data_IF_631717382754
#
_entry.id   IF_631717382754
#
_cell.length_a   1.000
_cell.length_b   1.000
_cell.length_c   1.000
_cell.angle_alpha   90.00
_cell.angle_beta   90.00
_cell.angle_gamma   90.00
#
_symmetry.space_group_name_H-M   'P 1'
#
loop_
_entity.id
_entity.type
_entity.pdbx_description
1 polymer ?
#
# COMPACT_ATOMS: atom_id res chain seq x y z
N UNK A 1 11.38 -17.35 -5.18
CA UNK A 1 10.13 -18.17 -5.74
C UNK A 1 9.62 -18.54 -4.87
N UNK A 2 8.36 -17.67 -4.10
CA UNK A 2 7.78 -18.08 -3.04
C UNK A 2 6.60 -19.01 -3.82
N UNK A 3 6.21 -20.07 -2.90
CA UNK A 3 5.29 -21.10 -3.62
C UNK A 3 3.99 -20.08 -3.21
N UNK A 4 2.87 -20.16 -3.88
CA UNK A 4 1.60 -20.35 -4.11
C UNK A 4 0.66 -21.36 -4.02
N UNK A 5 0.23 -21.87 -2.63
CA UNK A 5 -0.24 -23.21 -2.31
C UNK A 5 -2.03 -22.86 -2.16
N UNK A 6 -2.32 -23.09 -3.41
CA UNK A 6 -3.70 -22.85 -3.90
C UNK A 6 -4.28 -24.51 -2.86
N UNK A 7 -5.50 -23.91 -2.03
CA UNK A 7 -5.81 -25.27 -0.95
C UNK A 7 -7.42 -24.64 -1.42
N UNK A 8 -7.83 -25.53 -2.23
CA UNK A 8 -9.51 -25.92 -2.71
C UNK A 8 -10.17 -27.03 -2.32
N UNK A 9 -10.68 -27.69 -0.98
CA UNK A 9 -11.47 -28.63 -1.03
C UNK A 9 -13.05 -28.18 -0.62
N UNK A 10 -13.90 -27.82 -1.19
CA UNK A 10 -15.60 -27.50 -0.92
C UNK A 10 -16.40 -28.82 -0.04
N UNK A 11 -16.47 -28.63 1.54
CA UNK A 11 -17.21 -29.20 1.74
C UNK A 11 -18.72 -28.74 2.12
N UNK A 12 -19.64 -29.39 1.79
CA UNK A 12 -20.97 -28.89 1.70
C UNK A 12 -21.82 -27.90 3.11
N UNK A 13 -21.58 -26.62 2.23
CA UNK A 13 -22.68 -25.94 3.37
C UNK A 13 -22.54 -24.33 4.24
N UNK A 14 -20.75 -24.54 3.96
CA UNK A 14 -19.83 -23.36 4.44
C UNK A 14 -19.24 -23.05 3.17
N UNK A 15 -19.38 -21.29 3.83
CA UNK A 15 -18.53 -20.49 2.66
C UNK A 15 -17.08 -20.64 3.15
N UNK A 16 -16.18 -20.87 2.38
CA UNK A 16 -14.26 -21.30 2.75
C UNK A 16 -14.01 -19.97 2.36
N UNK A 17 -12.92 -19.11 3.24
CA UNK A 17 -11.97 -18.12 3.01
C UNK A 17 -11.11 -18.82 1.70
N UNK A 18 -11.21 -17.68 0.66
CA UNK A 18 -9.77 -17.95 -0.04
C UNK A 18 -9.07 -17.27 0.66
N UNK A 19 -7.71 -17.78 0.88
CA UNK A 19 -6.51 -17.46 1.65
C UNK A 19 -5.17 -17.72 0.14
N UNK A 20 -4.56 -16.76 0.30
CA UNK A 20 -3.60 -16.41 -1.16
C UNK A 20 -2.56 -16.04 0.19
N UNK A 21 -1.40 -17.25 0.16
CA UNK A 21 -0.43 -16.58 1.51
C UNK A 21 1.09 -16.24 0.86
N UNK A 22 1.53 -15.02 1.49
CA UNK A 22 2.95 -14.78 1.28
C UNK A 22 3.21 -14.87 2.41
N UNK A 23 3.42 -15.88 2.95
CA UNK A 23 3.81 -16.99 4.18
C UNK A 23 4.48 -17.76 4.44
N UNK A 24 5.27 -18.08 5.33
CA UNK A 24 6.16 -19.45 5.66
C UNK A 24 5.28 -19.78 6.78
N UNK A 25 4.25 -19.89 7.25
CA UNK A 25 3.30 -20.23 8.33
C UNK A 25 3.02 -21.67 8.03
N UNK A 26 2.55 -22.30 9.08
CA UNK A 26 2.55 -23.65 8.94
C UNK A 26 1.31 -24.00 9.89
N UNK A 27 0.02 -24.70 9.91
CA UNK A 27 -0.98 -25.17 10.54
C UNK A 27 -0.63 -24.93 12.19
N UNK A 28 0.52 -25.55 12.63
CA UNK A 28 0.84 -25.27 14.20
C UNK A 28 1.07 -24.34 14.60
N UNK A 29 1.85 -23.44 13.60
CA UNK A 29 2.40 -22.26 13.77
C UNK A 29 1.00 -21.33 14.73
N UNK A 30 1.66 -21.13 16.15
CA UNK A 30 0.72 -19.95 16.82
C UNK A 30 1.09 -18.89 16.27
N UNK A 31 -0.30 -18.06 16.49
CA UNK A 31 -0.23 -16.57 15.27
C UNK A 31 -0.85 -15.78 16.27
N UNK A 32 -1.35 -14.65 16.49
CA UNK A 32 -1.58 -13.46 16.44
C UNK A 32 -1.50 -12.77 15.49
N UNK A 33 -3.04 -12.08 15.26
CA UNK A 33 -3.21 -11.51 13.96
C UNK A 33 -3.59 -10.14 14.23
N UNK A 34 -3.51 -8.92 12.96
CA UNK A 34 -4.63 -7.85 13.32
C UNK A 34 -5.37 -8.05 11.75
N UNK A 35 -6.18 -7.58 11.38
CA UNK A 35 -7.29 -7.51 10.49
C UNK A 35 -7.63 -6.45 9.66
N UNK A 36 -7.32 -5.98 8.22
CA UNK A 36 -7.99 -5.01 8.09
C UNK A 36 -7.90 -4.37 6.52
N UNK A 37 -7.97 -3.50 6.19
CA UNK A 37 -8.18 -3.28 4.43
C UNK A 37 -6.19 -3.05 4.88
N UNK A 38 -6.00 -2.07 5.82
CA UNK A 38 -4.87 -1.23 5.46
C UNK A 38 -4.21 -0.49 4.29
N UNK A 39 -4.91 0.07 3.55
CA UNK A 39 -4.72 0.76 3.00
C UNK A 39 -3.78 2.10 3.05
N UNK A 40 -2.78 2.31 2.67
CA UNK A 40 -1.43 2.98 3.04
C UNK A 40 -0.47 2.76 3.90
N UNK A 41 -0.46 1.88 5.08
CA UNK A 41 -0.30 2.14 6.23
C UNK A 41 0.05 2.91 7.05
N UNK A 42 -0.92 3.63 7.21
CA UNK A 42 -0.18 4.98 7.83
C UNK A 42 0.02 4.66 9.40
N UNK A 43 0.48 5.76 10.00
CA UNK A 43 0.81 5.81 11.02
C UNK A 43 -0.24 4.95 12.55
N UNK A 44 -1.46 4.86 12.30
CA UNK A 44 -2.28 4.45 13.20
C UNK A 44 -2.19 3.30 12.83
N UNK A 45 -1.74 2.28 11.66
CA UNK A 45 -1.73 0.80 11.28
C UNK A 45 -0.31 0.39 11.86
N UNK A 46 0.70 1.41 11.71
CA UNK A 46 2.06 1.40 12.27
C UNK A 46 1.88 0.56 13.84
N UNK A 47 1.27 1.63 14.83
CA UNK A 47 0.55 1.33 15.94
C UNK A 47 -0.12 0.15 16.12
N UNK A 48 -1.15 -0.02 15.82
CA UNK A 48 -1.64 -1.41 15.13
C UNK A 48 -0.74 -2.73 15.31
N UNK A 49 0.11 -2.42 14.81
CA UNK A 49 1.40 -3.36 13.98
C UNK A 49 2.54 -3.22 15.16
N UNK A 50 2.89 -2.25 15.74
CA UNK A 50 3.48 -2.77 17.76
C UNK A 50 3.14 -3.29 18.36
N UNK A 51 1.76 -3.21 18.97
CA UNK A 51 1.09 -3.55 19.70
C UNK A 51 0.47 -5.56 19.02
N UNK A 52 0.51 -5.06 18.16
CA UNK A 52 0.74 -6.58 17.25
C UNK A 52 1.89 -7.55 18.08
N UNK A 53 2.99 -6.79 17.73
CA UNK A 53 4.15 -7.69 17.84
C UNK A 53 4.39 -7.54 19.51
N UNK A 54 3.92 -6.94 19.92
CA UNK A 54 4.04 -6.96 21.85
C UNK A 54 3.09 -8.18 21.97
N UNK A 55 2.25 -8.34 21.91
CA UNK A 55 0.99 -9.52 21.76
C UNK A 55 1.97 -10.85 21.48
N UNK A 56 2.15 -10.57 20.37
CA UNK A 56 2.61 -11.95 19.99
C UNK A 56 3.81 -12.43 20.54
N UNK A 57 5.17 -11.45 21.29
CA UNK A 57 5.75 -11.62 22.37
C UNK A 57 5.40 -12.73 23.45
N UNK A 58 4.70 -12.02 23.77
CA UNK A 58 3.97 -12.31 25.41
C UNK A 58 3.14 -14.08 25.71
N UNK A 59 2.81 -14.01 23.96
CA UNK A 59 2.06 -15.19 23.74
C UNK A 59 2.56 -16.55 23.44
N UNK A 60 4.24 -16.24 22.90
CA UNK A 60 5.08 -16.87 21.72
C UNK A 60 4.06 -17.39 20.83
N UNK A 61 4.10 -15.97 20.12
CA UNK A 61 3.35 -16.46 18.80
C UNK A 61 4.14 -15.72 17.85
N UNK A 62 3.77 -15.88 16.48
CA UNK A 62 3.98 -15.08 14.99
C UNK A 62 3.04 -13.84 14.94
N UNK A 63 3.99 -12.46 14.96
CA UNK A 63 2.53 -11.77 14.33
C UNK A 63 2.70 -11.87 12.69
N UNK A 64 0.78 -12.18 12.31
CA UNK A 64 0.52 -12.16 11.24
C UNK A 64 -0.84 -10.93 10.68
N UNK A 65 -0.41 -10.10 9.88
CA UNK A 65 -1.06 -9.21 9.25
C UNK A 65 -2.37 -10.06 8.48
N UNK A 66 -3.96 -9.93 8.48
CA UNK A 66 -4.66 -10.48 7.63
C UNK A 66 -5.43 -9.19 6.63
N UNK A 67 -5.05 -9.49 5.78
CA UNK A 67 -6.06 -8.02 4.85
C UNK A 67 -6.60 -8.55 3.70
N UNK A 68 -7.54 -8.06 2.59
CA UNK A 68 -7.69 -8.37 1.45
C UNK A 68 -7.93 -7.79 0.42
N UNK A 69 -7.72 -8.72 -0.48
CA UNK A 69 -7.79 -8.19 -1.70
C UNK A 69 -9.20 -8.84 -2.53
N UNK A 70 -10.01 -7.79 -3.70
CA UNK A 70 -10.00 -6.23 -3.53
C UNK A 70 -10.44 -5.83 -2.41
N UNK A 71 -9.72 -4.85 -2.13
CA UNK A 71 -10.10 -3.82 -0.75
C UNK A 71 -11.84 -3.80 -0.59
N UNK A 72 -12.16 -3.80 0.42
CA UNK A 72 -13.87 -4.61 0.70
C UNK A 72 -14.72 -3.48 0.29
N UNK A 73 -14.30 -2.59 0.25
CA UNK A 73 -15.14 -1.41 -0.36
C UNK A 73 -15.19 -1.26 -1.83
N UNK A 74 -14.76 -1.85 -2.74
CA UNK A 74 -14.78 -2.30 -3.91
C UNK A 74 -15.97 -3.11 -4.45
N UNK A 75 -15.79 -4.19 -3.50
CA UNK A 75 -17.20 -5.25 -3.58
C UNK A 75 -18.34 -4.69 -2.88
N UNK A 76 -17.96 -4.67 -1.54
CA UNK A 76 -19.44 -3.99 -0.87
C UNK A 76 -20.20 -2.73 -1.29
N UNK A 77 -19.76 -1.59 -2.33
CA UNK A 77 -19.69 -0.38 -2.64
C UNK A 77 -19.06 0.03 -4.28
N UNK A 78 -19.70 -1.30 -5.34
CA UNK A 78 -19.07 -1.28 -6.10
C UNK A 78 -19.29 0.26 -7.07
N UNK A 79 -20.58 1.20 -6.85
CA UNK A 79 -20.43 2.32 -7.24
C UNK A 79 -19.88 3.54 -7.15
N UNK A 80 -18.81 2.86 -6.12
CA UNK A 80 -17.61 3.98 -5.54
C UNK A 80 -16.54 3.96 -6.07
N UNK A 81 -16.27 5.11 -6.80
CA UNK A 81 -15.03 5.11 -7.64
C UNK A 81 -13.77 5.32 -6.54
N UNK A 82 -13.41 4.07 -6.00
CA UNK A 82 -12.22 4.20 -4.60
C UNK A 82 -11.05 4.22 -5.42
N UNK A 83 -10.00 4.97 -5.28
CA UNK A 83 -8.53 4.73 -5.64
C UNK A 83 -7.48 4.59 -4.88
N UNK A 84 -6.81 3.37 -4.23
CA UNK A 84 -6.42 2.90 -3.50
C UNK A 84 -5.28 3.61 -3.10
N UNK A 85 -4.85 3.92 -1.67
CA UNK A 85 -3.37 4.32 -1.48
C UNK A 85 -2.48 3.51 -2.16
N UNK A 86 -2.45 2.06 -1.80
CA UNK A 86 -1.06 1.29 -2.19
C UNK A 86 -2.00 0.21 -3.03
N UNK A 87 -1.59 -0.25 -3.94
CA UNK A 87 -1.49 -2.16 -4.38
C UNK A 87 -1.37 -2.70 -3.44
N UNK A 88 -1.89 -4.03 -3.88
CA UNK A 88 -1.30 -5.35 -2.96
C UNK A 88 0.04 -5.42 -2.64
N UNK A 89 0.64 -5.47 -3.27
CA UNK A 89 2.34 -5.44 -3.75
C UNK A 89 2.78 -4.52 -2.78
N UNK A 90 2.42 -3.37 -3.29
CA UNK A 90 3.12 -1.97 -2.68
C UNK A 90 2.39 -2.44 -0.65
N UNK A 91 1.41 -2.57 -0.03
CA UNK A 91 0.61 -2.56 0.49
C UNK A 91 1.79 -3.97 1.87
N UNK A 92 1.53 -5.27 0.99
CA UNK A 92 2.89 -6.23 1.62
C UNK A 92 4.35 -5.58 1.92
N UNK A 93 5.10 -5.50 1.12
CA UNK A 93 5.76 -4.27 1.11
C UNK A 93 5.80 -3.10 2.45
N UNK A 94 5.12 -2.23 2.33
CA UNK A 94 5.19 -1.65 3.04
C UNK A 94 5.25 -2.17 4.50
N UNK A 95 3.95 -2.80 4.60
CA UNK A 95 3.74 -4.26 6.06
C UNK A 95 5.65 -4.85 6.32
N UNK A 96 6.05 -4.95 5.78
CA UNK A 96 7.33 -5.62 6.15
C UNK A 96 8.14 -4.49 6.01
N UNK A 97 8.67 -3.44 5.72
CA UNK A 97 9.04 -2.19 5.78
C UNK A 97 9.09 -1.84 6.96
N UNK A 98 7.96 -1.17 7.03
CA UNK A 98 7.55 -0.38 8.11
C UNK A 98 6.71 -0.81 9.66
N UNK A 99 6.03 -1.82 9.22
CA UNK A 99 5.25 -2.44 10.06
C UNK A 99 6.22 -3.96 11.02
N UNK A 100 7.41 -3.85 10.33
CA UNK A 100 8.15 -5.13 10.26
C UNK A 100 7.54 -6.84 10.25
N UNK A 101 6.29 -7.00 9.96
CA UNK A 101 5.47 -8.26 9.99
C UNK A 101 6.01 -9.03 8.08
N UNK A 102 5.86 -10.14 7.94
CA UNK A 102 6.81 -10.15 7.21
C UNK A 102 5.59 -11.16 6.55
N UNK A 103 4.77 -11.71 7.55
CA UNK A 103 4.09 -13.05 7.55
C UNK A 103 2.55 -12.33 7.29
N UNK A 104 1.90 -12.83 5.84
CA UNK A 104 0.63 -11.35 5.70
C UNK A 104 -0.44 -12.60 5.19
N UNK A 105 -1.74 -12.49 5.55
CA UNK A 105 -2.62 -13.59 5.24
C UNK A 105 -3.80 -12.27 4.01
N UNK A 106 -3.97 -12.58 2.79
CA UNK A 106 -4.28 -11.95 1.93
C UNK A 106 -5.73 -13.13 1.79
N UNK A 107 -6.85 -12.17 1.53
CA UNK A 107 -7.90 -13.43 1.77
C UNK A 107 -8.81 -12.57 0.58
N UNK A 108 -9.01 -13.14 -0.41
CA UNK A 108 -9.86 -12.84 -1.46
C UNK A 108 -11.43 -12.15 -1.05
N UNK A 109 -11.36 -10.95 -1.44
CA UNK A 109 -12.64 -10.42 -1.01
C UNK A 109 -13.92 -10.72 -2.39
N UNK A 110 -15.23 -11.30 -1.78
CA UNK A 110 -15.77 -11.43 -2.51
C UNK A 110 -17.13 -11.03 -2.45
N UNK A 111 -18.70 -10.86 -2.63
CA UNK A 111 -19.18 -10.62 -2.03
C UNK A 111 -19.80 -12.05 -1.46
N UNK A 112 -19.66 -12.98 -1.25
CA UNK A 112 -19.64 -14.29 -0.34
C UNK A 112 -19.53 -14.11 0.94
N UNK A 113 -17.69 -13.59 0.83
CA UNK A 113 -17.19 -13.41 1.92
C UNK A 113 -17.63 -12.21 2.83
N UNK A 114 -18.34 -11.06 2.28
CA UNK A 114 -18.88 -9.81 2.50
C UNK A 114 -20.32 -9.96 3.28
N UNK A 115 -20.63 -11.42 3.30
CA UNK A 115 -22.41 -11.66 3.91
C UNK A 115 -21.64 -12.83 4.66
N UNK A 116 -20.20 -13.15 4.75
CA UNK A 116 -19.92 -14.14 6.45
C UNK A 116 -20.01 -13.47 7.65
N UNK A 117 -21.08 -14.58 8.14
CA UNK A 117 -21.12 -13.75 9.92
C UNK A 117 -19.61 -14.08 10.34
N UNK A 118 -19.31 -13.05 11.31
CA UNK A 118 -18.29 -12.95 12.00
C UNK A 118 -17.61 -14.31 12.95
N UNK A 119 -18.58 -15.02 12.93
CA UNK A 119 -18.46 -16.36 14.14
C UNK A 119 -17.59 -17.53 12.84
N UNK A 120 -18.49 -17.48 11.68
CA UNK A 120 -17.89 -18.49 10.00
C UNK A 120 -16.33 -18.07 10.00
N UNK A 121 -16.23 -16.60 9.78
CA UNK A 121 -14.97 -16.12 9.82
C UNK A 121 -14.05 -16.19 10.18
N UNK A 122 -13.94 -16.13 11.54
CA UNK A 122 -13.03 -16.83 12.66
C UNK A 122 -12.87 -18.00 13.01
N UNK A 123 -14.00 -18.58 12.33
CA UNK A 123 -13.92 -20.39 12.48
C UNK A 123 -13.00 -20.80 11.04
N UNK A 124 -13.40 -20.19 10.27
CA UNK A 124 -12.38 -20.33 9.05
C UNK A 124 -11.16 -20.27 9.21
N UNK A 125 -10.65 -19.01 9.83
CA UNK A 125 -8.97 -18.85 9.81
C UNK A 125 -8.51 -20.02 10.92
N UNK A 126 -9.19 -20.36 12.42
CA UNK A 126 -8.39 -21.50 13.51
C UNK A 126 -8.76 -22.72 12.85
N UNK A 127 -9.67 -22.95 11.83
CA UNK A 127 -9.35 -24.50 11.10
C UNK A 127 -7.47 -24.17 10.21
N UNK A 128 -7.25 -23.18 9.73
CA UNK A 128 -6.23 -23.11 9.03
C UNK A 128 -4.48 -22.69 10.24
N UNK A 129 -5.24 -22.12 11.60
CA UNK A 129 -3.96 -21.04 12.00
C UNK A 129 -4.45 -21.54 13.41
N UNK A 130 -3.73 -21.85 14.39
CA UNK A 130 -3.09 -22.05 15.67
C UNK A 130 -3.12 -20.68 16.35
N UNK A 131 -4.74 -19.62 16.27
CA UNK A 131 -4.82 -18.88 16.52
C UNK A 131 -4.96 -18.14 18.13
N UNK A 132 -4.11 -17.55 18.47
CA UNK A 132 -3.85 -17.50 20.02
C UNK A 132 -4.37 -15.82 20.60
N UNK A 133 -4.04 -14.69 20.00
CA UNK A 133 -4.53 -13.54 19.83
C UNK A 133 -5.45 -12.74 18.59
N UNK A 134 -5.73 -11.67 18.73
CA UNK A 134 -6.36 -10.63 18.39
C UNK A 134 -6.30 -9.10 18.61
N UNK A 135 -5.04 -8.41 17.75
CA UNK A 135 -5.36 -6.71 17.74
C UNK A 135 -6.37 -6.18 17.06
N UNK A 136 -6.70 -5.51 17.36
CA UNK A 136 -7.80 -4.80 16.69
C UNK A 136 -8.06 -2.92 16.89
N UNK A 137 -8.28 -2.20 15.79
CA UNK A 137 -8.54 -1.09 16.55
C UNK A 137 -9.92 -0.88 17.13
N UNK A 138 -9.86 -0.16 17.74
CA UNK A 138 -11.20 0.02 19.07
C UNK A 138 -12.46 0.51 18.08
N UNK A 139 -12.67 0.61 16.81
CA UNK A 139 -13.86 0.82 15.95
C UNK A 139 -13.80 0.00 15.04
N UNK A 140 -13.09 -1.31 14.99
CA UNK A 140 -13.12 -2.24 14.23
C UNK A 140 -14.08 -3.10 14.26
N UNK A 141 -14.16 -3.67 13.34
CA UNK A 141 -15.65 -4.76 13.27
C UNK A 141 -15.66 -5.45 12.05
N UNK A 142 -15.99 -6.72 11.80
CA UNK A 142 -15.90 -7.62 11.33
C UNK A 142 -17.39 -8.38 10.56
N UNK A 143 -17.12 -9.22 9.46
CA UNK A 143 -18.88 -9.92 9.63
C UNK A 143 -19.62 -9.21 8.43
N UNK A 144 -21.22 -9.53 8.36
CA UNK A 144 -22.08 -9.30 7.87
C UNK A 144 -22.56 -7.83 8.83
N UNK A 145 -23.00 -6.94 8.12
CA UNK A 145 -23.27 -5.98 8.80
C UNK A 145 -22.78 -5.52 9.92
N UNK A 146 -21.49 -5.74 10.16
CA UNK A 146 -20.22 -5.63 10.82
C UNK A 146 -20.77 -5.78 12.37
N UNK A 147 -21.75 -6.81 12.48
CA UNK A 147 -21.79 -7.36 13.86
C UNK A 147 -20.66 -7.94 14.58
N UNK A 148 -19.62 -8.55 14.04
CA UNK A 148 -18.33 -8.67 14.76
C UNK A 148 -17.61 -7.32 15.65
N UNK A 149 -17.99 -6.57 16.51
CA UNK A 149 -18.04 -5.58 16.87
C UNK A 149 -16.81 -6.15 17.85
N UNK A 150 -15.86 -5.16 19.20
CA UNK A 150 -15.29 -5.15 19.42
C UNK A 150 -15.50 -6.67 21.28
N UNK A 151 -17.13 -6.13 21.59
CA UNK A 151 -17.66 -6.86 22.49
C UNK A 151 -18.02 -8.56 21.92
N UNK A 152 -18.52 -8.73 20.98
CA UNK A 152 -18.58 -9.95 20.19
C UNK A 152 -16.94 -10.61 20.14
N UNK A 153 -15.85 -10.51 19.76
CA UNK A 153 -14.43 -10.23 20.01
C UNK A 153 -14.57 -11.08 21.24
N UNK A 154 -14.32 -9.99 22.00
CA UNK A 154 -13.84 -10.36 22.91
C UNK A 154 -14.65 -11.70 23.83
N UNK A 155 -15.97 -11.72 23.54
CA UNK A 155 -16.75 -13.20 24.13
C UNK A 155 -15.68 -14.13 22.99
N UNK A 156 -15.99 -14.09 22.13
CA UNK A 156 -15.62 -15.14 20.79
C UNK A 156 -14.32 -15.70 21.21
N UNK A 157 -12.95 -14.52 21.99
CA UNK A 157 -12.24 -15.03 21.92
C UNK A 157 -11.94 -15.85 23.54
N UNK A 158 -12.43 -15.12 24.68
CA UNK A 158 -13.30 -16.04 25.96
C UNK A 158 -13.59 -17.54 25.60
N UNK A 159 -14.51 -18.10 24.58
CA UNK A 159 -14.63 -19.18 24.38
C UNK A 159 -13.46 -19.64 24.09
N UNK A 160 -13.21 -19.28 23.06
CA UNK A 160 -11.91 -19.51 22.45
C UNK A 160 -10.27 -20.07 22.90
N UNK A 161 -10.00 -19.11 24.17
CA UNK A 161 -8.84 -19.19 24.63
C UNK A 161 -7.95 -18.18 23.57
N UNK A 162 -8.51 -17.08 23.23
CA UNK A 162 -7.61 -15.93 22.31
C UNK A 162 -8.05 -15.05 22.74
N UNK A 163 -6.63 -14.53 22.82
CA UNK A 163 -6.43 -12.75 23.70
C UNK A 163 -6.99 -11.82 22.57
N UNK A 164 -8.11 -10.96 23.01
CA UNK A 164 -8.65 -9.93 22.12
C UNK A 164 -8.05 -8.41 22.63
N UNK A 165 -7.32 -7.89 21.97
CA UNK A 165 -6.75 -6.36 22.55
C UNK A 165 -7.28 -5.25 21.80
N UNK A 166 -8.22 -4.60 22.06
CA UNK A 166 -8.59 -3.23 20.95
C UNK A 166 -7.65 -2.42 20.99
N UNK A 167 -7.40 -1.31 20.21
CA UNK A 167 -6.54 -0.58 20.44
C UNK A 167 -6.83 1.03 20.48
N UNK A 168 -6.96 1.71 21.31
CA UNK A 168 -7.72 3.05 21.29
C UNK A 168 -6.57 4.18 20.91
N UNK A 169 -6.88 5.06 19.50
CA UNK A 169 -6.26 5.83 18.93
C UNK A 169 -6.85 7.05 20.08
N UNK A 170 -6.27 8.26 20.29
CA UNK A 170 -6.78 9.04 20.69
C UNK A 170 -7.81 9.84 19.78
N UNK A 171 -8.81 10.40 20.06
CA UNK A 171 -9.87 10.66 19.10
C UNK A 171 -9.61 12.35 18.26
N UNK A 172 -7.88 12.67 18.92
CA UNK A 172 -7.45 13.91 18.10
C UNK A 172 -6.60 13.33 17.11
N UNK A 173 -6.16 12.10 17.14
CA UNK A 173 -5.41 11.49 16.37
C UNK A 173 -6.70 10.30 15.36
N UNK A 174 -7.15 10.36 15.87
CA UNK A 174 -8.26 9.14 14.97
C UNK A 174 -8.62 10.04 13.73
N UNK A 175 -9.17 11.43 14.14
CA UNK A 175 -9.42 12.61 13.10
C UNK A 175 -8.47 13.20 12.28
N UNK A 176 -7.33 12.88 12.26
CA UNK A 176 -5.68 13.62 12.02
C UNK A 176 -5.33 12.16 10.87
N UNK A 177 -5.57 11.02 11.17
CA UNK A 177 -4.71 9.82 10.74
C UNK A 177 -5.82 9.28 9.77
N UNK A 178 -6.48 8.73 8.81
CA UNK A 178 -7.15 8.06 8.16
C UNK A 178 -6.63 8.23 6.83
N UNK A 179 -6.84 7.04 5.89
CA UNK A 179 -6.92 6.31 4.51
C UNK A 179 -7.40 7.63 4.11
N UNK A 180 -8.64 8.12 4.28
CA UNK A 180 -9.61 9.10 3.03
C UNK A 180 -9.03 10.65 3.63
N UNK A 181 -8.44 10.56 4.68
CA UNK A 181 -8.13 12.06 4.53
C UNK A 181 -6.63 11.79 3.56
N UNK A 182 -5.88 10.75 4.13
CA UNK A 182 -4.45 10.60 3.06
C UNK A 182 -5.02 10.79 1.39
N UNK A 183 -6.19 10.20 1.38
CA UNK A 183 -6.34 10.23 0.18
C UNK A 183 -6.62 11.75 -0.73
N UNK A 184 -7.40 11.67 0.27
CA UNK A 184 -7.73 13.56 0.39
C UNK A 184 -6.40 14.61 -0.65
N UNK A 185 -5.64 14.52 0.36
CA UNK A 185 -3.86 14.68 0.24
C UNK A 185 -3.30 14.92 -0.67
N UNK A 186 -3.27 13.25 -0.83
CA UNK A 186 -2.44 13.29 -2.04
C UNK A 186 -3.31 13.70 -3.46
N UNK A 187 -4.50 13.04 -3.76
CA UNK A 187 -5.70 13.91 -4.87
C UNK A 187 -5.41 15.39 -5.07
N UNK A 188 -4.69 15.89 -3.62
CA UNK A 188 -5.02 17.32 -4.02
C UNK A 188 -3.05 17.89 -4.12
N UNK A 189 -2.19 17.19 -4.35
CA UNK A 189 -0.39 17.00 -4.35
C UNK A 189 0.07 17.86 -3.17
N UNK A 190 -0.78 17.27 -2.10
CA UNK A 190 -0.29 17.82 -0.45
C UNK A 190 0.31 16.51 -0.15
N UNK A 191 1.66 16.41 -0.57
CA UNK A 191 2.82 15.36 -0.51
C UNK A 191 3.04 15.39 1.47
N UNK A 192 4.13 16.16 1.24
CA UNK A 192 4.64 16.51 2.85
C UNK A 192 3.56 16.22 3.83
N UNK A 193 2.32 16.71 3.67
CA UNK A 193 1.45 16.24 4.99
C UNK A 193 1.38 14.66 5.07
N UNK A 194 0.79 14.33 3.47
CA UNK A 194 0.44 12.91 3.51
C UNK A 194 1.50 12.21 4.01
N UNK A 195 3.00 12.60 3.68
CA UNK A 195 3.79 11.37 3.77
C UNK A 195 4.05 11.63 5.90
N UNK A 196 4.02 12.44 6.32
CA UNK A 196 3.55 13.19 7.47
C UNK A 196 2.85 12.45 8.56
N UNK A 197 1.68 12.37 8.03
CA UNK A 197 0.46 11.23 8.10
C UNK A 197 0.50 9.62 7.75
N UNK A 198 1.45 9.36 6.84
CA UNK A 198 1.63 8.08 6.47
C UNK A 198 2.88 7.84 7.83
N UNK A 199 4.11 8.36 7.56
CA UNK A 199 4.99 8.30 8.35
C UNK A 199 5.96 7.08 7.50
N UNK A 200 5.85 7.60 6.27
CA UNK A 200 6.99 6.95 5.17
C UNK A 200 6.08 7.68 3.65
N UNK A 201 6.90 8.17 2.29
CA UNK A 201 6.60 8.56 1.33
C UNK A 201 5.77 7.86 0.97
N UNK A 202 4.85 8.32 -0.10
CA UNK A 202 3.72 8.55 -0.77
C UNK A 202 4.22 7.34 -1.89
N UNK A 203 3.87 6.04 -2.32
CA UNK A 203 4.73 5.57 -3.33
C UNK A 203 3.89 5.15 -4.59
N UNK A 204 4.64 4.52 -5.70
CA UNK A 204 4.12 3.95 -6.62
C UNK A 204 5.00 3.08 -7.12
N UNK A 205 4.59 2.14 -7.45
CA UNK A 205 5.20 1.17 -8.45
C UNK A 205 4.80 0.46 -9.23
N UNK A 206 5.52 0.17 -10.58
CA UNK A 206 5.17 -0.42 -11.57
C UNK A 206 5.74 -0.75 -12.67
N UNK A 207 5.65 -1.15 -13.32
CA UNK A 207 6.73 -1.47 -14.66
C UNK A 207 6.64 -0.45 -15.84
N UNK A 208 8.42 -0.62 -16.22
CA UNK A 208 8.65 0.95 -17.27
C UNK A 208 8.36 0.26 -18.66
N UNK A 209 7.22 1.16 -19.03
CA UNK A 209 7.05 0.82 -20.65
C UNK A 209 7.64 2.41 -21.52
N UNK A 210 7.36 1.74 -22.76
CA UNK A 210 8.12 2.61 -23.74
C UNK A 210 6.99 3.55 -24.05
N UNK A 211 7.68 4.92 -23.70
CA UNK A 211 6.66 6.23 -24.31
C UNK A 211 7.18 6.80 -25.50
N UNK A 212 7.00 7.92 -25.59
CA UNK A 212 7.31 9.09 -27.06
C UNK A 212 8.54 9.25 -27.16
N UNK A 213 9.50 9.16 -26.34
CA UNK A 213 10.92 9.46 -26.09
C UNK A 213 11.21 10.49 -26.39
N UNK A 214 10.62 11.70 -26.42
CA UNK A 214 10.53 13.04 -26.20
C UNK A 214 11.22 13.22 -25.18
N UNK A 215 11.64 12.73 -23.97
CA UNK A 215 12.13 13.55 -22.93
C UNK A 215 14.04 13.71 -23.49
N UNK A 216 14.00 12.29 -24.01
CA UNK A 216 15.28 11.38 -24.62
C UNK A 216 16.21 12.79 -25.60
N UNK A 217 14.83 13.16 -26.82
CA UNK A 217 15.36 14.44 -27.59
C UNK A 217 15.94 15.51 -26.93
N UNK A 218 15.10 15.65 -25.77
CA UNK A 218 15.20 17.23 -25.03
C UNK A 218 16.63 17.41 -24.48
N UNK A 219 17.39 16.21 -23.83
CA UNK A 219 18.15 15.79 -23.19
C UNK A 219 17.78 15.42 -21.67
N UNK A 220 16.99 14.94 -21.21
CA UNK A 220 16.09 14.26 -20.03
C UNK A 220 15.12 13.60 -20.09
N UNK A 221 16.20 12.05 -20.71
CA UNK A 221 15.44 10.63 -21.07
C UNK A 221 14.63 10.79 -19.53
N UNK A 222 12.98 9.68 -19.86
CA UNK A 222 12.54 9.23 -18.71
C UNK A 222 11.45 8.02 -18.84
N UNK A 223 11.81 7.42 -17.92
CA UNK A 223 11.21 6.27 -17.40
C UNK A 223 9.58 6.39 -17.27
N UNK A 224 8.65 5.92 -18.31
CA UNK A 224 7.59 5.73 -18.15
C UNK A 224 6.44 4.74 -17.49
N UNK A 225 5.64 5.08 -16.73
CA UNK A 225 5.37 4.06 -16.06
C UNK A 225 3.69 4.24 -16.00
N UNK A 226 3.04 2.83 -15.94
CA UNK A 226 2.04 2.59 -16.02
C UNK A 226 1.66 2.33 -14.62
N UNK A 227 0.93 2.67 -13.85
CA UNK A 227 0.45 2.67 -12.56
C UNK A 227 -1.07 1.82 -12.79
N UNK A 228 -1.35 0.57 -11.81
CA UNK A 228 -3.01 -0.14 -11.38
C UNK A 228 -3.96 1.22 -11.77
N UNK A 229 -5.16 0.66 -12.40
CA UNK A 229 -6.17 1.43 -12.53
C UNK A 229 -6.84 1.88 -11.50
N UNK A 230 -6.77 1.35 -10.20
CA UNK A 230 -7.16 1.07 -8.78
C UNK A 230 -6.33 2.30 -7.77
N UNK A 231 -5.38 2.43 -8.43
CA UNK A 231 -3.88 3.23 -7.72
C UNK A 231 -4.50 4.13 -7.67
N UNK A 232 -3.99 4.99 -6.49
CA UNK A 232 -3.95 6.73 -6.24
C UNK A 232 -2.83 7.06 -6.37
N UNK A 233 -2.89 8.13 -7.77
CA UNK A 233 -1.60 8.89 -8.07
C UNK A 233 -1.59 10.65 -7.29
N UNK A 234 -0.55 11.00 -7.06
CA UNK A 234 -0.58 12.46 -7.00
C UNK A 234 -1.69 13.45 -7.96
N UNK A 235 -1.64 14.28 -7.08
CA UNK A 235 -2.10 15.50 -8.58
C UNK A 235 -1.20 15.81 -9.83
N UNK A 236 -1.89 15.95 -10.81
CA UNK A 236 -1.04 16.25 -11.99
C UNK A 236 0.05 17.59 -11.50
N UNK A 237 1.37 17.43 -11.77
CA UNK A 237 2.55 18.23 -11.54
C UNK A 237 3.52 17.84 -11.75
N UNK A 238 4.43 18.00 -11.09
CA UNK A 238 6.12 18.13 -11.53
C UNK A 238 6.95 17.75 -9.63
N UNK A 239 7.42 16.38 -9.13
CA UNK A 239 7.62 16.12 -7.81
C UNK A 239 8.92 15.67 -7.72
N UNK A 240 9.67 16.05 -6.88
CA UNK A 240 10.76 15.29 -6.63
C UNK A 240 10.55 13.92 -5.72
N UNK A 241 11.63 13.05 -6.14
CA UNK A 241 11.53 11.65 -5.87
C UNK A 241 12.08 11.04 -5.77
N UNK A 242 12.39 9.72 -4.93
CA UNK A 242 13.37 8.47 -5.27
C UNK A 242 12.94 7.40 -6.00
N UNK A 243 13.94 6.98 -6.45
CA UNK A 243 13.53 5.64 -7.49
C UNK A 243 14.55 4.96 -6.79
N UNK A 244 13.94 3.86 -6.89
CA UNK A 244 14.18 2.33 -6.50
C UNK A 244 14.38 1.42 -7.61
N UNK A 245 15.25 0.67 -7.66
CA UNK A 245 14.79 -0.77 -8.57
C UNK A 245 14.38 -1.69 -8.54
N UNK A 246 14.19 -2.43 -8.75
CA UNK A 246 13.45 -3.93 -8.54
C UNK A 246 11.83 -3.93 -8.36
N UNK A 247 11.87 -4.59 -7.39
CA UNK A 247 10.01 -4.90 -6.60
C UNK A 247 9.97 -4.55 -5.56
N UNK A 248 9.21 -3.73 -5.25
CA UNK A 248 8.93 -3.04 -3.82
C UNK A 248 9.04 -4.03 -2.52
N UNK A 249 8.36 -5.61 -3.08
CA UNK A 249 9.01 -6.47 -2.06
C UNK A 249 9.61 -6.83 -2.05
N UNK A 250 10.74 -6.63 -2.37
CA UNK A 250 12.51 -6.61 -2.76
C UNK A 250 13.18 -5.51 -1.76
N UNK A 251 12.64 -4.71 -1.15
CA UNK A 251 13.36 -3.20 -0.56
C UNK A 251 13.54 -3.91 1.14
N UNK A 252 14.92 -4.88 0.98
CA UNK A 252 15.10 -5.28 2.70
C UNK A 252 16.44 -4.61 2.46
N UNK A 253 16.76 -3.91 3.76
CA UNK A 253 18.23 -3.19 3.73
C UNK A 253 19.22 -4.27 3.76
N UNK A 254 18.95 -5.37 3.79
CA UNK A 254 20.26 -6.34 3.36
C UNK A 254 20.51 -6.38 1.73
N UNK A 255 19.87 -5.82 0.83
CA UNK A 255 19.97 -6.01 -0.36
C UNK A 255 19.88 -4.37 -0.56
N UNK A 256 21.36 -4.00 -1.19
CA UNK A 256 21.71 -2.68 -1.53
C UNK A 256 21.26 -2.48 -3.17
N UNK A 257 20.19 -1.99 -2.86
CA UNK A 257 19.73 -1.89 -3.92
C UNK A 257 19.62 -0.12 -4.30
N UNK A 258 20.57 0.15 -5.40
CA UNK A 258 20.86 2.12 -5.41
C UNK A 258 19.29 2.76 -5.45
N UNK A 259 19.47 3.94 -4.58
CA UNK A 259 18.41 4.45 -5.05
C UNK A 259 19.00 5.98 -5.24
N UNK A 260 17.96 6.07 -6.68
CA UNK A 260 18.34 7.38 -7.71
C UNK A 260 17.72 8.46 -7.11
N UNK A 261 17.77 9.46 -7.37
CA UNK A 261 17.16 11.18 -7.19
C UNK A 261 16.65 10.79 -8.51
N UNK A 262 14.80 11.46 -8.46
CA UNK A 262 14.88 11.77 -9.87
C UNK A 262 13.45 12.93 -9.36
N UNK A 263 12.81 13.77 -10.90
CA UNK A 263 12.19 14.40 -10.98
C UNK A 263 10.96 13.73 -11.75
N UNK A 264 9.80 13.67 -11.10
CA UNK A 264 8.63 13.05 -11.85
C UNK A 264 7.63 14.21 -12.11
N UNK A 265 7.34 13.84 -13.37
CA UNK A 265 5.98 14.36 -13.95
C UNK A 265 5.07 13.73 -13.93
N UNK A 266 3.77 13.70 -13.26
CA UNK A 266 2.34 13.21 -13.29
C UNK A 266 1.04 14.48 -14.16
N UNK A 267 0.73 13.96 -15.48
CA UNK A 267 -0.06 14.50 -16.29
C UNK A 267 -1.14 13.88 -16.85
N UNK A 268 -1.67 14.26 -17.95
CA UNK A 268 -2.74 13.45 -18.81
C UNK A 268 -2.88 13.72 -20.00
N UNK A 269 -2.25 12.58 -20.49
CA UNK A 269 -1.95 12.84 -21.95
C UNK A 269 -3.49 12.37 -23.20
N UNK A 270 -4.12 13.00 -23.88
CA UNK A 270 -4.97 12.61 -25.03
C UNK A 270 -4.06 11.45 -25.48
N UNK A 271 -5.51 10.47 -25.80
CA UNK A 271 -5.54 9.49 -26.66
C UNK A 271 -6.97 9.32 -27.28
N UNK A 272 -6.61 8.47 -28.23
CA UNK A 272 -7.77 8.02 -29.13
C UNK A 272 -9.07 7.47 -28.58
N UNK A 273 -9.08 7.29 -27.01
CA UNK A 273 -9.67 6.04 -26.36
C UNK A 273 -9.95 7.35 -24.69
N UNK A 274 -9.64 8.35 -25.13
CA UNK A 274 -9.55 8.93 -23.57
C UNK A 274 -8.38 10.17 -23.28
N UNK A 275 -8.34 10.10 -21.75
CA UNK A 275 -7.25 10.52 -21.12
C UNK A 275 -6.61 9.83 -20.43
N UNK A 276 -5.33 9.69 -20.40
CA UNK A 276 -4.73 8.43 -19.81
C UNK A 276 -3.37 9.05 -18.66
N UNK A 277 -3.88 9.46 -17.50
CA UNK A 277 -2.60 9.80 -16.40
C UNK A 277 -1.01 8.59 -16.61
N UNK A 278 -0.04 9.67 -17.15
CA UNK A 278 1.13 8.83 -17.03
C UNK A 278 1.68 9.55 -16.32
N UNK A 279 2.84 8.44 -15.99
CA UNK A 279 3.75 8.57 -14.75
C UNK A 279 5.29 8.66 -15.46
N UNK A 280 5.75 9.85 -15.31
CA UNK A 280 7.44 9.96 -16.31
C UNK A 280 8.22 10.67 -15.12
N UNK A 281 9.43 9.56 -15.41
CA UNK A 281 10.15 9.83 -13.99
C UNK A 281 11.66 10.02 -14.98
N UNK A 282 12.35 11.09 -14.64
CA UNK A 282 14.29 11.44 -15.25
C UNK A 282 14.83 11.01 -13.83
N UNK A 283 15.52 9.92 -13.80
CA UNK A 283 16.86 9.71 -12.83
C UNK A 283 17.52 10.68 -12.95
N UNK A 284 18.29 11.09 -12.30
CA UNK A 284 18.89 12.33 -12.08
C UNK A 284 20.33 11.49 -11.95
N UNK A 285 21.35 11.62 -13.01
CA UNK A 285 22.90 11.57 -13.13
C UNK A 285 23.28 10.50 -13.34
N UNK A 286 22.34 10.10 -14.09
CA UNK A 286 22.52 8.15 -14.43
C UNK A 286 21.66 8.21 -15.52
N UNK A 287 22.06 7.57 -17.14
CA UNK A 287 21.26 6.69 -17.93
C UNK A 287 21.32 5.13 -17.86
N UNK A 288 20.23 4.66 -17.49
CA UNK A 288 20.00 3.35 -17.64
C UNK A 288 18.93 2.62 -18.45
N UNK A 289 18.49 1.66 -19.06
CA UNK A 289 17.42 1.15 -19.74
C UNK A 289 17.23 0.29 -19.18
N UNK A 290 15.99 0.76 -18.80
CA UNK A 290 14.77 0.74 -17.46
C UNK A 290 13.51 -0.45 -18.18
N UNK A 291 13.56 -0.61 -19.45
CA UNK A 291 12.43 -1.00 -19.83
C UNK A 291 11.83 -2.43 -19.51
N UNK A 292 10.80 -2.69 -19.44
CA UNK A 292 10.06 -4.03 -18.67
C UNK A 292 10.69 -4.33 -17.33
N UNK A 293 11.94 -3.43 -16.50
CA UNK A 293 11.93 -3.53 -15.57
C UNK A 293 11.19 -2.74 -14.08
N UNK A 294 10.74 -3.27 -13.19
CA UNK A 294 10.04 -2.53 -12.15
C UNK A 294 10.77 -1.90 -11.48
N UNK A 295 10.48 -0.73 -10.86
CA UNK A 295 10.58 0.58 -9.99
C UNK A 295 9.62 0.93 -9.18
N UNK A 296 10.32 1.50 -8.30
CA UNK A 296 9.62 2.07 -6.99
C UNK A 296 9.60 3.79 -6.86
N UNK A 297 8.41 4.74 -7.32
CA UNK A 297 9.05 6.09 -6.71
C UNK A 297 8.30 6.57 -5.45
N UNK A 298 9.30 7.09 -4.70
CA UNK A 298 8.94 7.30 -3.46
C UNK A 298 9.04 8.99 -3.79
N UNK A 299 7.43 9.67 -4.07
CA UNK A 299 7.10 10.90 -3.77
C UNK A 299 7.52 11.89 -2.03
N UNK A 300 8.50 12.35 -2.60
CA UNK A 300 9.30 13.33 -1.32
C UNK A 300 8.27 14.73 -1.31
N UNK A 301 8.13 15.72 -2.14
CA UNK A 301 7.75 16.87 -1.94
C UNK A 301 7.27 16.90 -3.87
N UNK A 302 6.39 18.02 -3.76
CA UNK A 302 5.97 18.72 -4.93
C UNK A 302 6.91 19.80 -5.62
N UNK A 303 7.07 19.88 -6.62
CA UNK A 303 7.80 21.09 -7.07
C UNK A 303 6.76 22.28 -7.44
N UNK A 304 5.90 21.91 -8.44
CA UNK A 304 5.48 22.79 -8.98
C UNK A 304 3.46 21.76 -9.67
N UNK A 305 3.41 23.09 -10.26
CA UNK A 305 1.93 22.32 -11.01
C UNK A 305 2.21 21.85 -12.16
N UNK A 306 1.87 21.57 -13.17
CA UNK A 306 1.65 21.10 -14.29
C UNK A 306 1.56 23.04 -15.36
N UNK A 307 2.23 22.62 -16.27
CA UNK A 307 1.88 24.05 -16.98
C UNK A 307 2.27 23.90 -18.94
N UNK A 308 1.68 24.96 -19.25
CA UNK A 308 1.78 24.34 -20.56
C UNK A 308 3.20 25.83 -20.99
N UNK A 309 3.65 25.77 -22.22
CA UNK A 309 5.10 26.63 -22.33
C UNK A 309 5.19 26.97 -23.64
N UNK A 310 5.34 27.90 -24.33
CA UNK A 310 5.99 28.24 -25.28
C UNK A 310 6.61 28.04 -26.75
N UNK A 311 7.40 26.99 -25.74
CA UNK A 311 8.07 26.47 -27.00
C UNK A 311 9.15 25.59 -26.46
N UNK A 312 9.72 24.67 -27.34
CA UNK A 312 11.26 24.01 -26.62
C UNK A 312 12.14 24.11 -25.58
N UNK A 313 12.61 25.38 -25.90
CA UNK A 313 13.57 25.96 -24.98
C UNK A 313 13.03 26.61 -23.58
N UNK A 314 11.83 27.17 -23.77
CA UNK A 314 11.08 27.41 -22.23
C UNK A 314 11.11 25.76 -21.55
N UNK A 315 10.41 24.90 -22.37
CA UNK A 315 10.49 23.44 -21.75
C UNK A 315 11.54 23.23 -20.90
N UNK A 316 12.76 23.00 -21.63
CA UNK A 316 13.77 22.77 -21.39
C UNK A 316 14.57 23.62 -20.40
N UNK A 317 14.12 24.78 -19.84
CA UNK A 317 14.83 25.95 -19.08
C UNK A 317 14.29 25.76 -17.87
N UNK A 318 12.52 25.30 -18.04
CA UNK A 318 11.62 24.77 -16.90
C UNK A 318 12.23 23.64 -16.47
N UNK A 319 12.74 22.53 -16.95
CA UNK A 319 13.03 20.78 -16.55
C UNK A 319 14.49 21.36 -15.85
N UNK A 320 15.06 21.70 -16.54
CA UNK A 320 16.83 22.47 -16.11
C UNK A 320 16.84 23.15 -14.54
N UNK A 321 15.75 23.88 -14.33
CA UNK A 321 14.86 24.29 -13.28
C UNK A 321 14.45 23.50 -11.77
N UNK A 322 13.92 22.38 -12.11
CA UNK A 322 12.83 21.56 -11.34
C UNK A 322 14.03 20.46 -11.37
N UNK A 323 15.30 20.23 -11.66
CA UNK A 323 16.29 19.50 -11.66
C UNK A 323 17.06 19.75 -10.46
N UNK A 324 17.06 21.57 -10.59
CA UNK A 324 18.41 21.75 -9.55
C UNK A 324 17.41 22.41 -8.52
N UNK A 325 16.18 22.01 -8.44
CA UNK A 325 15.22 22.22 -7.36
C UNK A 325 14.93 21.03 -6.35
N UNK A 326 15.01 19.82 -7.28
CA UNK A 326 14.97 18.51 -6.69
C UNK A 326 16.21 17.86 -6.05
N UNK A 327 16.99 18.41 -6.70
CA UNK A 327 18.99 17.99 -6.11
C UNK A 327 18.79 18.41 -5.05
N UNK A 328 18.39 20.15 -4.67
CA UNK A 328 18.56 20.86 -3.55
C UNK A 328 17.76 20.50 -2.44
N UNK A 329 16.38 19.27 -2.26
CA UNK A 329 15.75 19.12 -1.61
C UNK A 329 16.28 17.74 -1.45
N UNK A 330 16.01 16.55 -1.81
CA UNK A 330 17.15 15.42 -2.11
C UNK A 330 17.74 14.90 -1.27
N UNK A 331 18.98 16.37 -1.18
CA UNK A 331 20.06 16.14 -0.45
C UNK A 331 20.14 16.79 0.87
N UNK A 332 19.15 17.09 1.25
CA UNK A 332 18.83 17.43 2.77
C UNK A 332 18.28 16.34 3.41
N UNK A 333 17.91 15.44 3.36
CA UNK A 333 17.05 14.54 3.31
C UNK A 333 17.70 13.33 3.76
N UNK A 334 19.51 13.35 3.68
CA UNK A 334 19.83 12.32 3.86
C UNK A 334 21.06 12.37 4.53
#
# INVERSE_FOLDING_TARGET
LAAVVLLSKVKQGKIKLNMDHITTLTKNDPIVITIGNFDGIHKGHLRLMQALHMMAQTVHAKPVLVTFDPHTLLVVRPDVNLQCLTTLEEKLALTTLYGHIPDNIVINFTSQVAQMSADDFLDNLREHFLLRGMVVGADFSLGHNRMGNIAFLQEYGQKHAIEVQPIQLEAAEQARISSTRIRTLVSGGQIDEANALLGHPVIASSIVVKGDQRGRLLGFPTANLLPESHKLLPADGVYAARVHLGNVLQRDERYENPVYNSVVNIGVRPTFGGHKRIVEAHLLDIDLDLYDQRITLDFITRLRDEQRFAGIEALKTQIASDVLSARQILQKET
#
